data_IF_115334782343
#
_entry.id   IF_115334782343
#
_cell.length_a   1.000
_cell.length_b   1.000
_cell.length_c   1.000
_cell.angle_alpha   90.00
_cell.angle_beta   90.00
_cell.angle_gamma   90.00
#
_symmetry.space_group_name_H-M   'P 1'
#
loop_
_entity.id
_entity.type
_entity.pdbx_description
1 polymer ?
#
# COMPACT_ATOMS: atom_id res chain seq x y z
N UNK A 1 -59.30 16.34 -30.41
CA UNK A 1 -58.32 14.47 -29.85
C UNK A 1 -57.16 15.40 -29.84
N UNK A 2 -56.82 16.09 -30.98
CA UNK A 2 -55.14 16.22 -30.68
C UNK A 2 -54.66 17.39 -29.24
N UNK A 3 -56.00 18.15 -28.41
CA UNK A 3 -55.43 18.62 -27.44
C UNK A 3 -55.35 18.17 -26.48
N UNK A 4 -56.34 16.91 -26.22
CA UNK A 4 -56.09 16.28 -25.32
C UNK A 4 -54.90 14.85 -24.71
N UNK A 5 -54.07 15.29 -26.39
CA UNK A 5 -52.81 13.78 -26.58
C UNK A 5 -51.76 14.96 -26.30
N UNK A 6 -51.62 16.38 -25.98
CA UNK A 6 -50.89 17.37 -26.09
C UNK A 6 -49.52 17.27 -24.87
N UNK A 7 -48.67 16.45 -24.42
CA UNK A 7 -47.63 16.61 -23.47
C UNK A 7 -47.44 18.01 -23.05
N UNK A 8 -47.38 19.49 -23.42
CA UNK A 8 -47.38 20.43 -23.37
C UNK A 8 -48.27 21.09 -22.49
N UNK A 9 -49.70 20.65 -22.51
CA UNK A 9 -50.78 21.17 -22.11
C UNK A 9 -50.86 20.58 -20.63
N UNK A 10 -50.38 19.65 -20.38
CA UNK A 10 -50.61 19.14 -18.83
C UNK A 10 -49.71 19.23 -17.77
N UNK A 11 -50.17 20.60 -17.59
CA UNK A 11 -49.94 21.36 -16.86
C UNK A 11 -50.21 20.86 -14.81
N UNK A 12 -49.09 21.15 -14.14
CA UNK A 12 -49.27 20.55 -12.63
C UNK A 12 -50.49 20.98 -12.30
N UNK A 13 -51.27 20.83 -11.25
CA UNK A 13 -52.15 20.93 -10.60
C UNK A 13 -52.24 22.25 -9.65
N UNK A 14 -52.10 23.25 -9.20
CA UNK A 14 -52.32 23.97 -8.40
C UNK A 14 -51.85 23.15 -7.00
N UNK A 15 -52.78 22.27 -6.83
CA UNK A 15 -51.91 21.54 -5.55
C UNK A 15 -50.28 20.68 -5.20
N UNK A 16 -50.02 19.91 -6.76
CA UNK A 16 -48.96 19.66 -7.16
C UNK A 16 -47.80 20.35 -7.13
N UNK A 17 -48.10 21.67 -7.34
CA UNK A 17 -47.37 22.93 -7.93
C UNK A 17 -46.76 23.46 -6.24
N UNK A 18 -48.22 23.64 -5.25
CA UNK A 18 -47.72 23.99 -3.92
C UNK A 18 -47.02 22.88 -2.70
N UNK A 19 -47.46 21.71 -3.28
CA UNK A 19 -46.51 20.52 -2.81
C UNK A 19 -45.34 20.36 -3.27
N UNK A 20 -44.61 20.33 -4.36
CA UNK A 20 -43.75 20.84 -4.98
C UNK A 20 -42.61 21.83 -4.06
N UNK A 21 -43.26 23.09 -3.73
CA UNK A 21 -42.61 24.17 -3.31
C UNK A 21 -42.43 23.75 -2.13
N UNK A 22 -43.73 23.54 -0.95
CA UNK A 22 -43.54 22.80 0.48
C UNK A 22 -42.56 21.83 0.51
N UNK A 23 -42.39 20.96 -0.50
CA UNK A 23 -41.26 19.37 -0.16
C UNK A 23 -39.92 20.12 -0.42
N UNK A 24 -40.09 20.77 -1.19
CA UNK A 24 -38.17 21.70 -1.51
C UNK A 24 -37.79 22.24 -0.42
N UNK A 25 -38.85 23.12 -0.06
CA UNK A 25 -38.35 23.40 1.85
C UNK A 25 -38.17 23.26 2.46
N UNK A 26 -39.00 21.35 2.41
CA UNK A 26 -38.50 20.65 3.98
C UNK A 26 -37.36 19.70 3.74
N UNK A 27 -37.16 19.86 2.13
CA UNK A 27 -35.92 19.10 2.30
C UNK A 27 -34.27 19.84 2.26
N UNK A 28 -34.84 21.31 1.85
CA UNK A 28 -33.67 22.14 1.86
C UNK A 28 -33.44 22.25 3.46
N UNK A 29 -34.08 22.51 4.83
CA UNK A 29 -34.12 22.14 6.20
C UNK A 29 -33.21 21.16 6.57
N UNK A 30 -33.79 19.99 6.15
CA UNK A 30 -33.05 18.49 6.77
C UNK A 30 -31.67 18.46 5.83
N UNK A 31 -31.39 19.01 4.98
CA UNK A 31 -30.08 19.00 4.29
C UNK A 31 -29.32 20.12 5.10
N UNK A 32 -29.59 21.15 5.57
CA UNK A 32 -29.25 22.18 6.53
C UNK A 32 -28.87 21.44 7.83
N UNK A 33 -29.36 20.64 8.66
CA UNK A 33 -29.39 19.66 9.63
C UNK A 33 -28.28 19.20 9.26
N UNK A 34 -28.68 17.96 8.60
CA UNK A 34 -27.34 17.03 7.84
C UNK A 34 -25.82 18.12 7.37
N UNK A 35 -25.87 18.84 6.92
CA UNK A 35 -24.43 19.81 6.89
C UNK A 35 -24.09 20.38 8.05
N UNK A 36 -24.53 20.50 9.39
CA UNK A 36 -24.28 20.84 10.59
C UNK A 36 -24.10 19.47 11.00
N UNK A 37 -24.77 18.64 11.59
CA UNK A 37 -24.34 17.39 11.64
C UNK A 37 -22.94 16.63 10.90
N UNK A 38 -22.64 16.67 10.19
CA UNK A 38 -21.24 16.48 9.50
C UNK A 38 -20.53 17.09 9.30
N UNK A 39 -20.40 18.58 9.80
CA UNK A 39 -19.54 19.08 9.73
C UNK A 39 -18.15 19.40 10.03
N UNK A 40 -18.34 18.47 11.35
CA UNK A 40 -17.02 18.43 12.55
C UNK A 40 -15.86 17.38 12.01
N UNK A 41 -16.82 16.28 10.72
CA UNK A 41 -16.13 15.09 10.17
C UNK A 41 -15.29 15.58 9.13
N UNK A 42 -15.59 16.56 8.31
CA UNK A 42 -15.27 16.87 6.88
C UNK A 42 -13.56 16.93 7.23
N UNK A 43 -13.59 18.37 8.18
CA UNK A 43 -12.15 18.29 8.47
C UNK A 43 -10.99 17.48 8.67
N UNK A 44 -11.12 16.08 9.33
CA UNK A 44 -10.00 15.55 9.53
C UNK A 44 -10.04 14.61 8.71
N UNK A 45 -11.42 14.43 7.71
CA UNK A 45 -10.94 13.46 6.38
C UNK A 45 -10.27 14.19 5.21
N UNK A 46 -10.23 15.46 5.15
CA UNK A 46 -9.83 16.64 4.59
C UNK A 46 -8.32 16.54 4.68
N UNK A 47 -8.18 16.65 5.68
CA UNK A 47 -6.78 16.91 6.41
C UNK A 47 -6.36 15.60 6.24
N UNK A 48 -6.33 14.17 5.65
CA UNK A 48 -5.64 13.26 5.75
C UNK A 48 -5.86 12.06 6.71
N UNK A 49 -6.62 12.15 8.14
CA UNK A 49 -7.17 11.17 9.03
C UNK A 49 -7.87 10.22 8.50
N UNK A 50 -7.81 8.88 9.13
CA UNK A 50 -8.85 7.84 8.80
C UNK A 50 -9.94 8.49 10.13
N UNK A 51 -11.23 8.15 10.33
CA UNK A 51 -11.97 8.77 10.73
C UNK A 51 -13.00 7.15 11.43
N UNK A 52 -12.52 6.99 12.50
CA UNK A 52 -13.72 5.31 12.63
C UNK A 52 -14.95 5.74 13.23
N UNK A 53 -15.27 5.01 12.58
CA UNK A 53 -17.05 4.94 12.86
C UNK A 53 -17.88 5.65 11.71
N UNK A 54 -17.20 5.66 10.72
CA UNK A 54 -17.45 7.18 9.53
C UNK A 54 -18.70 6.45 9.25
N UNK A 55 -18.88 5.32 8.27
CA UNK A 55 -20.06 4.53 7.62
C UNK A 55 -20.84 4.54 8.69
N UNK A 56 -21.13 4.35 10.10
CA UNK A 56 -22.39 4.28 10.81
C UNK A 56 -22.80 6.24 11.42
N UNK A 57 -21.48 6.92 11.50
CA UNK A 57 -22.22 8.51 11.07
C UNK A 57 -23.00 8.72 10.37
N UNK A 58 -22.20 8.48 8.81
CA UNK A 58 -23.16 9.14 7.80
C UNK A 58 -24.40 8.27 7.21
N UNK A 59 -24.33 6.68 8.17
CA UNK A 59 -25.57 5.95 7.93
C UNK A 59 -26.77 7.17 9.17
N UNK A 60 -26.28 7.68 9.85
CA UNK A 60 -27.33 8.04 11.23
C UNK A 60 -27.15 9.62 10.30
N UNK A 61 -26.57 10.13 9.79
CA UNK A 61 -27.70 11.65 9.57
C UNK A 61 -27.44 11.81 7.87
N UNK A 62 -27.76 10.56 7.23
CA UNK A 62 -28.77 10.20 5.79
C UNK A 62 -29.85 9.79 6.49
N UNK A 63 -30.28 8.95 7.45
CA UNK A 63 -31.06 8.42 8.18
C UNK A 63 -32.31 9.76 9.01
N UNK A 64 -31.39 10.41 9.95
CA UNK A 64 -31.97 11.83 10.43
C UNK A 64 -32.53 12.34 9.31
N UNK A 65 -32.33 12.49 8.03
CA UNK A 65 -32.34 14.39 7.24
C UNK A 65 -33.50 13.04 5.99
N UNK A 66 -33.96 11.74 5.89
CA UNK A 66 -35.23 11.11 5.76
C UNK A 66 -36.07 11.25 6.55
N UNK A 67 -35.82 11.12 7.76
CA UNK A 67 -36.80 10.56 8.76
C UNK A 67 -37.32 11.99 9.18
N UNK A 68 -36.72 13.55 8.67
CA UNK A 68 -37.05 14.29 8.71
C UNK A 68 -38.09 15.16 8.03
N UNK A 69 -37.52 14.52 6.57
CA UNK A 69 -38.23 14.30 5.51
C UNK A 69 -39.77 14.16 5.32
N UNK A 70 -39.27 12.81 5.95
CA UNK A 70 -40.74 11.85 5.68
C UNK A 70 -41.86 12.48 6.79
N UNK A 71 -41.41 13.03 8.38
CA UNK A 71 -42.31 13.49 9.01
C UNK A 71 -43.21 14.56 8.76
N UNK A 72 -42.54 15.80 7.76
CA UNK A 72 -42.84 17.28 7.73
C UNK A 72 -43.85 16.74 6.04
N UNK A 73 -43.06 16.12 5.29
CA UNK A 73 -43.26 15.91 3.79
C UNK A 73 -44.98 14.98 3.54
N UNK A 74 -44.73 13.71 3.97
CA UNK A 74 -45.38 12.57 3.84
C UNK A 74 -47.10 12.97 3.53
N UNK A 75 -47.43 13.85 4.21
CA UNK A 75 -48.69 14.91 4.08
C UNK A 75 -49.59 15.10 2.99
N UNK A 76 -48.15 15.72 1.67
CA UNK A 76 -48.24 16.08 0.66
C UNK A 76 -48.95 15.33 -0.79
N UNK A 77 -48.85 15.64 -1.56
CA UNK A 77 -49.32 14.83 -2.78
C UNK A 77 -48.36 13.48 -2.48
N UNK A 78 -48.50 12.70 -3.19
CA UNK A 78 -47.67 11.12 -2.99
C UNK A 78 -46.87 11.23 -4.20
N UNK A 79 -46.91 11.59 -5.42
CA UNK A 79 -46.41 11.15 -6.46
C UNK A 79 -45.30 12.59 -6.39
N UNK A 80 -45.39 13.93 -5.85
CA UNK A 80 -44.25 14.88 -5.26
C UNK A 80 -43.09 14.37 -4.28
N UNK A 81 -44.19 14.08 -3.18
CA UNK A 81 -43.72 13.43 -1.92
C UNK A 81 -42.39 12.15 -2.16
N UNK A 82 -42.96 11.44 -3.28
CA UNK A 82 -41.58 10.19 -3.36
C UNK A 82 -40.63 10.46 -4.45
N UNK A 83 -41.39 11.46 -5.43
CA UNK A 83 -40.09 12.06 -6.36
C UNK A 83 -38.67 12.63 -5.26
N UNK A 84 -39.52 13.91 -4.99
CA UNK A 84 -38.54 14.83 -3.73
C UNK A 84 -38.15 13.88 -3.04
N UNK A 85 -38.34 13.22 -2.21
CA UNK A 85 -37.63 11.84 -0.91
C UNK A 85 -36.70 11.21 -1.64
N UNK A 86 -36.58 10.89 -3.10
CA UNK A 86 -35.71 10.45 -3.70
C UNK A 86 -34.77 11.11 -4.18
N UNK A 87 -34.95 12.78 -4.69
CA UNK A 87 -33.93 13.75 -5.17
C UNK A 87 -33.40 14.25 -3.98
N UNK A 88 -34.04 13.87 -2.51
CA UNK A 88 -32.97 14.40 -1.58
C UNK A 88 -32.21 12.91 -1.14
N UNK A 89 -32.82 11.86 -1.80
CA UNK A 89 -31.29 10.65 -1.18
C UNK A 89 -30.65 10.99 -2.37
N UNK A 90 -30.58 11.26 -3.30
CA UNK A 90 -29.38 11.45 -4.28
C UNK A 90 -28.44 12.75 -3.62
N UNK A 91 -28.90 13.57 -3.23
CA UNK A 91 -28.24 14.92 -2.84
C UNK A 91 -27.84 14.27 -1.80
N UNK A 92 -28.25 13.92 -0.30
CA UNK A 92 -27.27 13.30 0.37
C UNK A 92 -25.81 12.48 0.59
N UNK A 93 -26.13 11.36 -0.55
CA UNK A 93 -25.20 10.25 -1.19
C UNK A 93 -24.30 11.01 -1.99
N UNK A 94 -24.71 12.01 -3.00
CA UNK A 94 -23.73 13.30 -3.47
C UNK A 94 -22.76 13.98 -2.45
N UNK A 95 -23.45 14.09 -1.46
CA UNK A 95 -22.34 14.90 -0.32
C UNK A 95 -21.56 14.13 0.41
N UNK A 96 -22.43 12.95 0.53
CA UNK A 96 -21.37 11.73 1.38
C UNK A 96 -20.07 11.14 0.43
N UNK A 97 -20.55 10.90 -0.84
CA UNK A 97 -19.64 10.01 -1.53
C UNK A 97 -18.06 10.86 -1.65
N UNK A 98 -17.92 12.21 -1.64
CA UNK A 98 -16.38 12.60 -1.46
C UNK A 98 -15.82 12.27 -0.01
N UNK A 99 -16.79 12.05 1.22
CA UNK A 99 -16.48 11.78 2.66
C UNK A 99 -15.61 10.01 2.32
N UNK A 100 -16.54 9.02 1.90
CA UNK A 100 -16.11 7.96 1.56
C UNK A 100 -15.00 7.64 1.06
N UNK A 101 -14.88 8.57 -0.36
CA UNK A 101 -13.86 8.30 -1.62
C UNK A 101 -12.62 8.87 -0.27
N UNK A 102 -12.61 9.98 0.60
CA UNK A 102 -11.51 10.41 1.42
C UNK A 102 -10.85 9.87 2.48
N UNK A 103 -12.00 8.81 2.92
CA UNK A 103 -11.40 7.76 3.98
C UNK A 103 -10.95 7.04 3.27
N UNK A 104 -11.27 6.14 2.22
CA UNK A 104 -10.77 5.01 1.68
C UNK A 104 -9.12 5.51 0.91
N UNK A 105 -9.07 6.75 0.26
CA UNK A 105 -7.71 7.16 0.17
C UNK A 105 -6.85 7.39 1.27
N UNK A 106 -7.36 7.54 2.78
CA UNK A 106 -6.96 7.88 3.46
C UNK A 106 -6.14 6.12 4.78
N UNK A 107 -7.25 5.37 4.24
CA UNK A 107 -6.99 4.17 4.83
C UNK A 107 -5.94 3.52 3.49
N UNK A 108 -5.94 3.70 2.54
CA UNK A 108 -4.87 3.37 1.89
C UNK A 108 -3.25 3.93 1.92
N UNK A 109 -3.19 5.32 2.33
CA UNK A 109 -2.19 6.00 2.72
C UNK A 109 -1.81 5.44 3.64
N UNK A 110 -2.01 5.24 4.87
CA UNK A 110 -1.93 4.89 6.04
C UNK A 110 -1.60 3.52 6.31
N UNK A 111 -2.65 2.75 5.33
CA UNK A 111 -1.78 0.83 5.49
C UNK A 111 -0.60 0.88 4.27
N UNK A 112 -0.14 1.51 3.42
CA UNK A 112 0.70 1.38 2.71
C UNK A 112 2.05 2.20 3.99
N UNK A 113 1.93 3.06 4.75
CA UNK A 113 2.87 3.59 5.58
C UNK A 113 3.28 2.74 6.28
N UNK A 114 2.20 2.38 7.01
CA UNK A 114 2.85 1.23 7.85
C UNK A 114 2.67 0.03 7.35
N UNK A 115 2.62 -0.45 6.09
CA UNK A 115 3.50 -2.05 6.15
C UNK A 115 4.60 -1.81 5.57
N UNK A 116 5.07 -0.51 5.09
CA UNK A 116 6.41 0.25 4.86
C UNK A 116 7.18 -0.06 5.99
N UNK A 117 6.81 0.50 7.27
CA UNK A 117 7.33 0.40 8.66
C UNK A 117 7.41 -0.65 9.17
N UNK A 118 6.29 -1.48 8.95
CA UNK A 118 6.60 -3.05 9.64
C UNK A 118 7.42 -3.99 8.78
N UNK A 119 7.52 -3.52 7.94
CA UNK A 119 8.60 -4.52 6.83
C UNK A 119 9.52 -4.48 7.37
N UNK A 120 10.14 -2.88 7.08
CA UNK A 120 11.78 -2.11 7.62
C UNK A 120 11.76 -2.78 9.36
N UNK A 121 11.14 -3.04 9.97
CA UNK A 121 11.10 -3.04 11.71
C UNK A 121 11.23 -4.75 11.50
N UNK A 122 10.60 -5.12 10.93
CA UNK A 122 10.50 -7.11 10.76
C UNK A 122 12.21 -7.37 10.12
N UNK A 123 12.61 -6.82 9.41
CA UNK A 123 13.85 -7.20 9.05
C UNK A 123 15.19 -6.68 9.59
N UNK A 124 14.67 -6.05 11.04
CA UNK A 124 15.81 -5.96 12.03
C UNK A 124 15.88 -6.68 13.02
N UNK A 125 15.02 -7.98 12.64
CA UNK A 125 14.60 -8.79 13.77
C UNK A 125 15.93 -10.21 13.43
N UNK A 126 17.32 -10.58 14.21
CA UNK A 126 18.17 -11.49 13.97
C UNK A 126 16.94 -13.29 13.74
N UNK A 127 16.93 -13.79 12.55
CA UNK A 127 16.76 -14.84 12.22
C UNK A 127 15.48 -14.62 11.14
N UNK A 128 15.17 -13.37 10.86
CA UNK A 128 13.68 -13.02 10.27
C UNK A 128 13.19 -13.79 9.17
N UNK A 129 12.53 -14.35 8.12
CA UNK A 129 12.33 -14.42 6.84
C UNK A 129 11.80 -13.21 6.69
N UNK A 130 12.05 -12.79 5.31
CA UNK A 130 11.48 -11.75 4.70
C UNK A 130 10.09 -11.86 4.35
N UNK A 131 10.06 -13.20 3.65
CA UNK A 131 8.70 -13.78 2.84
C UNK A 131 7.67 -13.72 3.98
N UNK A 132 7.57 -14.13 5.25
CA UNK A 132 6.89 -14.40 6.39
C UNK A 132 6.66 -12.73 6.92
N UNK A 133 7.81 -11.60 6.94
CA UNK A 133 7.55 -10.03 7.27
C UNK A 133 6.56 -10.16 6.23
N UNK A 134 7.03 -9.93 4.79
CA UNK A 134 5.95 -8.96 4.03
C UNK A 134 4.32 -9.85 4.07
N UNK A 135 4.64 -11.47 4.02
CA UNK A 135 3.17 -11.58 3.74
C UNK A 135 2.08 -11.18 4.97
N UNK A 136 2.83 -11.90 6.08
CA UNK A 136 2.22 -10.95 7.20
C UNK A 136 1.63 -9.72 7.72
N UNK A 137 2.81 -8.66 7.25
CA UNK A 137 2.34 -7.46 6.87
C UNK A 137 1.46 -7.15 5.52
N UNK A 138 1.17 -7.69 5.07
CA UNK A 138 0.21 -7.50 3.63
C UNK A 138 -1.16 -8.00 3.87
N UNK A 139 -1.04 -9.30 4.44
CA UNK A 139 -2.51 -9.74 5.14
C UNK A 139 -3.08 -8.94 6.17
N UNK A 140 -1.84 -8.23 7.01
CA UNK A 140 -2.60 -7.14 8.32
C UNK A 140 -3.21 -6.03 7.76
N UNK A 141 -2.08 -5.47 6.93
CA UNK A 141 -2.17 -4.17 6.24
C UNK A 141 -3.99 -3.99 5.64
N UNK A 142 -4.26 -5.35 4.47
CA UNK A 142 -5.29 -5.35 3.78
C UNK A 142 -6.18 -5.78 4.38
N UNK A 143 -6.21 -6.39 5.40
CA UNK A 143 -7.56 -6.98 6.14
C UNK A 143 -8.01 -5.29 6.86
N UNK A 144 -6.82 -4.54 7.42
CA UNK A 144 -7.50 -3.19 7.89
C UNK A 144 -8.51 -2.56 7.03
N UNK A 145 -7.39 -2.34 5.93
CA UNK A 145 -8.06 -1.87 4.68
C UNK A 145 -9.55 -1.72 4.51
N UNK A 146 -9.47 -3.16 4.09
CA UNK A 146 -11.37 -4.01 3.81
C UNK A 146 -12.12 -3.63 4.80
N UNK A 147 -11.61 -3.85 6.52
CA UNK A 147 -12.54 -3.64 7.27
C UNK A 147 -12.86 -2.16 7.65
N UNK A 148 -12.33 -1.48 7.14
CA UNK A 148 -12.19 0.27 7.27
C UNK A 148 -12.92 0.72 5.82
N UNK A 149 -12.51 -0.10 5.01
CA UNK A 149 -13.35 0.34 3.64
C UNK A 149 -15.14 0.03 3.60
N UNK A 150 -15.36 -1.01 3.87
CA UNK A 150 -16.47 -1.87 4.21
C UNK A 150 -17.24 -1.13 5.53
N UNK A 151 -16.45 -0.59 6.35
CA UNK A 151 -17.74 -0.21 7.32
C UNK A 151 -17.82 1.36 6.84
N UNK A 152 -17.20 1.75 6.03
CA UNK A 152 -17.48 3.32 5.46
C UNK A 152 -18.56 3.33 4.41
N UNK A 153 -18.92 1.78 3.64
CA UNK A 153 -19.58 1.87 2.31
C UNK A 153 -21.00 1.66 3.20
N UNK A 154 -21.91 2.65 2.71
CA UNK A 154 -23.57 2.39 2.83
C UNK A 154 -23.89 1.72 2.11
N UNK A 155 -25.38 1.04 2.29
CA UNK A 155 -26.29 0.73 1.91
C UNK A 155 -27.03 1.07 0.68
N UNK A 156 -27.61 0.81 -0.21
CA UNK A 156 -28.38 1.51 -1.46
C UNK A 156 -27.34 2.44 -2.17
N UNK A 157 -26.01 2.56 -2.01
CA UNK A 157 -25.27 3.47 -3.02
C UNK A 157 -24.37 2.69 -4.01
N UNK A 158 -24.13 3.15 -5.04
CA UNK A 158 -22.92 2.68 -6.05
C UNK A 158 -21.68 2.93 -5.83
N UNK A 159 -21.02 3.15 -4.38
CA UNK A 159 -19.64 3.36 -4.13
C UNK A 159 -19.32 1.97 -4.19
N UNK A 160 -17.46 2.16 -4.36
CA UNK A 160 -16.89 0.61 -4.40
C UNK A 160 -15.77 0.99 -4.01
N UNK A 161 -15.00 0.77 -3.17
CA UNK A 161 -13.51 0.36 -3.26
C UNK A 161 -12.52 -0.32 -3.94
N UNK A 162 -13.19 -1.65 -4.97
CA UNK A 162 -12.41 -2.70 -5.56
C UNK A 162 -11.08 -1.92 -6.00
N UNK A 163 -11.25 -0.76 -6.79
CA UNK A 163 -10.14 -0.04 -7.48
C UNK A 163 -8.96 0.16 -6.59
N UNK A 164 -9.60 0.91 -5.45
CA UNK A 164 -8.47 1.70 -4.59
C UNK A 164 -7.53 0.42 -3.53
N UNK A 165 -8.55 -1.04 -3.16
CA UNK A 165 -8.02 -2.16 -2.81
C UNK A 165 -6.59 -2.60 -3.83
N UNK A 166 -7.07 -2.61 -5.30
CA UNK A 166 -6.38 -3.30 -5.95
C UNK A 166 -4.88 -2.73 -6.45
N UNK A 167 -5.13 -1.12 -6.60
CA UNK A 167 -4.30 -0.39 -6.15
C UNK A 167 -3.11 -0.62 -5.49
N UNK A 168 -3.90 -0.63 -3.74
CA UNK A 168 -3.03 -0.80 -2.12
C UNK A 168 -2.46 -2.04 -2.78
N UNK A 169 -2.73 -3.19 -3.15
CA UNK A 169 -2.32 -4.69 -3.54
C UNK A 169 -0.61 -4.61 -4.29
N UNK A 170 -1.01 -3.60 -5.58
CA UNK A 170 -0.04 -3.00 -6.46
C UNK A 170 1.04 -2.54 -6.15
N UNK A 171 0.76 -1.77 -4.94
CA UNK A 171 1.84 -0.55 -4.43
C UNK A 171 2.32 -1.65 -3.12
N UNK A 172 1.58 -2.28 -2.54
CA UNK A 172 2.52 -3.36 -1.28
C UNK A 172 3.53 -4.21 -2.25
N UNK A 173 3.20 -4.51 -3.48
CA UNK A 173 4.06 -5.72 -4.25
C UNK A 173 5.50 -4.46 -4.63
N UNK A 174 5.46 -3.18 -5.07
CA UNK A 174 6.62 -2.56 -5.72
C UNK A 174 6.87 -2.20 -4.12
N UNK A 175 7.08 -1.73 -3.39
CA UNK A 175 7.19 -1.68 -2.17
C UNK A 175 8.20 -3.10 -1.60
N UNK A 176 7.78 -3.98 -1.71
CA UNK A 176 8.25 -5.26 -1.56
C UNK A 176 9.66 -5.99 -2.20
N UNK A 177 9.05 -5.81 -3.22
CA UNK A 177 10.46 -5.39 -4.11
C UNK A 177 11.65 -4.84 -4.23
N UNK A 178 11.25 -3.73 -4.24
CA UNK A 178 12.31 -2.75 -3.76
C UNK A 178 13.06 -3.10 -2.34
N UNK A 179 12.27 -3.40 -1.39
CA UNK A 179 13.14 -4.06 0.11
C UNK A 179 13.67 -4.81 -0.03
N UNK A 180 13.26 -6.06 -1.11
CA UNK A 180 13.78 -7.10 -1.26
C UNK A 180 15.40 -6.75 -2.07
N UNK A 181 15.06 -5.53 -2.94
CA UNK A 181 16.21 -5.90 -3.00
C UNK A 181 17.48 -4.78 -2.62
N UNK A 182 17.02 -4.29 -2.03
CA UNK A 182 17.93 -3.68 -0.77
C UNK A 182 18.44 -4.32 0.16
N UNK A 183 17.28 -5.45 0.72
CA UNK A 183 18.12 -6.35 1.95
C UNK A 183 19.03 -7.35 0.80
N UNK A 184 18.85 -7.70 -0.36
CA UNK A 184 19.82 -8.72 -1.85
C UNK A 184 20.71 -7.95 -1.59
N UNK A 185 21.30 -6.65 -1.66
CA UNK A 185 22.35 -5.74 -1.80
C UNK A 185 22.97 -5.75 -0.71
N UNK A 186 22.26 -5.20 0.19
CA UNK A 186 23.33 -5.12 1.66
C UNK A 186 23.37 -7.26 2.07
N UNK A 187 23.04 -7.59 1.73
CA UNK A 187 23.78 -9.30 1.83
C UNK A 187 24.62 -9.74 1.09
N UNK A 188 24.74 -9.10 0.23
CA UNK A 188 26.17 -9.47 -1.22
C UNK A 188 27.18 -8.61 -0.33
N UNK A 189 26.99 -7.08 0.15
CA UNK A 189 27.60 -6.37 0.81
C UNK A 189 28.50 -6.83 2.00
N UNK A 190 27.64 -7.10 2.56
CA UNK A 190 27.97 -8.46 3.70
C UNK A 190 29.06 -9.69 3.46
N UNK A 191 28.15 -10.53 2.71
CA UNK A 191 29.43 -11.56 2.19
C UNK A 191 30.91 -11.07 1.66
N UNK A 192 30.71 -10.00 0.81
CA UNK A 192 32.01 -9.28 0.21
C UNK A 192 32.85 -8.81 1.27
N UNK A 193 32.24 -7.98 2.18
CA UNK A 193 33.12 -7.52 3.29
C UNK A 193 33.70 -8.78 4.57
N UNK A 194 33.10 -10.10 4.12
CA UNK A 194 33.53 -11.55 5.29
C UNK A 194 34.58 -12.12 4.59
N UNK A 195 34.41 -12.19 2.52
CA UNK A 195 35.46 -12.39 1.70
C UNK A 195 36.65 -11.89 1.73
N UNK A 196 36.85 -10.38 1.58
CA UNK A 196 37.54 -9.72 1.71
C UNK A 196 38.55 -9.81 2.93
N UNK A 197 37.85 -9.95 4.40
CA UNK A 197 38.61 -10.30 5.41
C UNK A 197 39.29 -11.39 5.52
N UNK A 198 38.78 -12.48 5.12
CA UNK A 198 39.27 -13.83 5.24
C UNK A 198 40.35 -14.09 4.14
N UNK A 199 40.12 -13.63 2.89
CA UNK A 199 41.10 -13.70 1.86
C UNK A 199 42.94 -12.98 2.22
N UNK A 200 42.56 -12.31 2.96
CA UNK A 200 43.81 -11.41 3.22
C UNK A 200 44.88 -12.05 3.73
N UNK A 201 44.43 -12.86 4.74
CA UNK A 201 45.73 -14.34 5.42
C UNK A 201 46.08 -15.23 4.76
N UNK A 202 45.42 -16.05 3.66
CA UNK A 202 45.53 -16.55 3.25
C UNK A 202 46.80 -16.14 1.89
N UNK A 203 46.37 -15.00 1.12
CA UNK A 203 47.17 -14.00 0.18
C UNK A 203 48.56 -14.07 0.73
N UNK A 204 48.64 -13.39 2.24
CA UNK A 204 49.61 -12.73 2.06
C UNK A 204 50.39 -13.47 3.10
N UNK A 205 49.48 -15.13 3.49
CA UNK A 205 50.75 -16.57 3.85
C UNK A 205 51.49 -16.67 2.51
N UNK A 206 50.61 -17.20 1.97
CA UNK A 206 51.33 -18.05 0.40
C UNK A 206 52.80 -16.85 -0.18
N UNK A 207 52.16 -15.61 -0.59
CA UNK A 207 53.08 -14.66 -0.94
C UNK A 207 54.29 -14.47 -0.11
N UNK A 208 54.33 -14.26 0.96
CA UNK A 208 55.36 -14.98 2.08
C UNK A 208 56.10 -15.92 2.43
N UNK A 209 56.04 -16.98 1.49
CA UNK A 209 56.30 -17.91 1.36
C UNK A 209 56.44 -18.84 -0.34
N UNK A 210 56.63 -18.51 -0.84
CA UNK A 210 56.40 -18.40 -2.70
C UNK A 210 57.81 -19.79 -2.90
N UNK A 211 56.22 -20.71 -3.04
CA UNK A 211 56.60 -22.36 -3.56
C UNK A 211 56.00 -22.69 -5.06
N UNK A 212 56.64 -23.31 -5.64
CA UNK A 212 56.03 -23.92 -7.11
C UNK A 212 55.09 -23.90 -6.72
N UNK A 213 54.10 -24.99 -6.12
CA UNK A 213 52.78 -25.35 -5.73
C UNK A 213 51.64 -23.92 -5.28
N UNK A 214 52.21 -22.53 -4.86
CA UNK A 214 51.63 -21.49 -4.74
C UNK A 214 50.03 -21.01 -4.63
N UNK A 215 50.55 -21.16 -6.42
CA UNK A 215 48.90 -20.56 -6.88
C UNK A 215 47.84 -21.36 -7.00
N UNK A 216 48.18 -22.68 -7.04
CA UNK A 216 47.29 -23.85 -7.22
C UNK A 216 46.98 -24.19 -5.58
N UNK A 217 47.55 -23.78 -4.70
CA UNK A 217 46.99 -23.90 -3.70
C UNK A 217 46.50 -22.54 -2.88
N UNK A 218 46.80 -21.58 -2.98
CA UNK A 218 45.83 -19.69 -3.12
C UNK A 218 44.31 -20.61 -4.07
N UNK A 219 44.56 -20.72 -5.29
CA UNK A 219 43.32 -20.41 -5.92
C UNK A 219 42.41 -21.74 -5.58
N UNK A 220 43.34 -22.84 -4.88
CA UNK A 220 42.47 -23.97 -4.02
C UNK A 220 41.27 -23.09 -3.23
N UNK A 221 42.10 -22.34 -2.19
CA UNK A 221 41.59 -21.93 -0.44
C UNK A 221 40.72 -20.99 -1.45
N UNK A 222 40.54 -19.87 -2.34
CA UNK A 222 39.69 -18.78 -2.98
C UNK A 222 38.44 -19.81 -3.16
N UNK A 223 38.98 -20.50 -4.31
CA UNK A 223 37.69 -21.41 -4.88
C UNK A 223 36.56 -22.38 -3.56
N UNK A 224 37.16 -22.56 -2.54
CA UNK A 224 36.70 -23.36 -1.37
C UNK A 224 35.42 -21.87 -0.74
N UNK A 225 36.23 -20.33 -0.36
CA UNK A 225 35.61 -19.68 0.08
C UNK A 225 34.60 -19.14 -1.07
N UNK A 226 34.54 -18.80 -2.24
CA UNK A 226 34.00 -18.80 -2.97
C UNK A 226 32.68 -19.56 -3.02
N UNK A 227 32.82 -20.96 -2.87
CA UNK A 227 31.53 -21.72 -2.89
C UNK A 227 31.19 -21.41 -1.18
N UNK A 228 31.82 -21.22 -0.44
CA UNK A 228 31.42 -21.23 0.98
C UNK A 228 30.39 -19.88 0.91
N UNK A 229 30.41 -18.92 0.18
CA UNK A 229 29.91 -17.70 0.34
C UNK A 229 28.93 -17.55 -0.56
N UNK A 230 28.68 -18.77 -1.74
CA UNK A 230 27.37 -19.14 -2.75
C UNK A 230 26.46 -19.84 -1.89
N UNK A 231 26.57 -20.67 -1.31
CA UNK A 231 25.65 -21.16 -0.20
C UNK A 231 25.39 -20.67 0.78
N UNK A 232 26.20 -19.11 1.50
CA UNK A 232 25.34 -18.33 2.17
C UNK A 232 24.30 -17.57 1.68
N UNK A 233 24.81 -17.07 0.74
CA UNK A 233 23.88 -16.43 0.01
C UNK A 233 22.56 -17.48 -0.43
N UNK A 234 22.42 -18.47 -1.52
CA UNK A 234 21.79 -19.29 -1.74
C UNK A 234 20.87 -19.65 0.02
N UNK A 235 21.25 -20.29 0.99
CA UNK A 235 20.27 -20.41 1.90
C UNK A 235 19.57 -19.74 3.02
N UNK A 236 20.07 -17.60 2.42
CA UNK A 236 19.54 -16.28 3.33
C UNK A 236 18.46 -16.21 1.32
N UNK A 237 19.11 -16.45 0.48
CA UNK A 237 17.96 -15.87 -0.62
C UNK A 237 16.99 -16.58 -0.69
N UNK A 238 16.86 -18.03 -0.23
CA UNK A 238 15.33 -18.73 0.06
C UNK A 238 14.75 -17.90 1.01
N UNK A 239 15.18 -17.89 1.98
CA UNK A 239 14.05 -16.96 3.11
C UNK A 239 13.67 -15.48 2.85
N UNK A 240 14.25 -14.81 1.50
CA UNK A 240 13.65 -13.46 0.62
C UNK A 240 12.32 -13.87 -0.44
N UNK A 241 12.45 -15.15 -0.72
CA UNK A 241 11.55 -15.44 -2.05
C UNK A 241 11.95 -14.61 -3.16
N UNK A 242 13.73 -14.51 -3.37
CA UNK A 242 13.89 -14.20 -4.26
C UNK A 242 13.54 -14.98 -5.89
N UNK A 243 13.50 -14.73 -6.80
CA UNK A 243 12.99 -15.19 -8.23
C UNK A 243 14.34 -15.82 -8.50
N UNK A 244 14.26 -16.71 -9.60
CA UNK A 244 15.56 -17.11 -9.96
C UNK A 244 17.00 -16.24 -10.97
N UNK A 245 15.91 -15.35 -11.25
CA UNK A 245 16.58 -14.53 -12.33
C UNK A 245 17.46 -13.40 -11.31
N UNK A 246 16.39 -12.94 -10.18
CA UNK A 246 17.38 -12.43 -9.25
C UNK A 246 18.77 -12.65 -8.67
N UNK A 247 18.20 -14.03 -8.65
CA UNK A 247 19.81 -14.98 -7.45
C UNK A 247 20.54 -15.55 -8.88
N UNK A 248 20.42 -15.42 -9.95
CA UNK A 248 21.24 -15.70 -11.03
C UNK A 248 21.91 -14.10 -11.08
N UNK A 249 21.92 -13.17 -11.28
CA UNK A 249 22.11 -11.68 -11.33
C UNK A 249 23.13 -11.96 -10.05
N UNK A 250 22.21 -11.96 -9.01
CA UNK A 250 23.31 -11.86 -7.76
C UNK A 250 24.74 -12.58 -7.29
N UNK A 251 24.44 -13.40 -7.35
CA UNK A 251 25.49 -14.73 -7.70
C UNK A 251 26.31 -14.36 -8.76
N UNK A 252 25.78 -13.55 -9.90
CA UNK A 252 26.71 -12.98 -10.93
C UNK A 252 27.86 -11.80 -10.24
N UNK A 253 27.23 -11.28 -9.62
CA UNK A 253 27.56 -10.14 -9.08
C UNK A 253 28.48 -10.75 -8.02
N UNK A 254 28.40 -11.36 -6.95
CA UNK A 254 28.91 -11.42 -5.59
C UNK A 254 30.21 -12.56 -6.37
N UNK A 255 30.22 -12.97 -7.32
CA UNK A 255 31.51 -13.91 -7.88
C UNK A 255 32.36 -12.42 -8.94
N UNK A 256 31.91 -12.09 -9.32
CA UNK A 256 32.60 -10.77 -9.95
C UNK A 256 33.61 -9.88 -8.85
N UNK A 257 32.46 -9.65 -7.82
CA UNK A 257 33.16 -8.93 -6.44
C UNK A 257 33.77 -9.66 -5.66
N UNK A 258 34.06 -10.82 -5.50
CA UNK A 258 35.03 -11.66 -4.94
C UNK A 258 36.29 -12.19 -5.72
N UNK A 259 36.28 -11.89 -6.84
CA UNK A 259 37.27 -12.14 -8.04
C UNK A 259 38.04 -10.55 -7.85
N UNK A 260 37.37 -9.50 -7.98
CA UNK A 260 38.28 -8.21 -8.26
C UNK A 260 38.61 -7.97 -6.30
N UNK A 261 37.90 -8.57 -5.67
CA UNK A 261 38.50 -8.49 -4.34
C UNK A 261 39.82 -9.22 -4.01
N UNK A 262 39.90 -10.75 -4.81
CA UNK A 262 40.80 -11.57 -4.46
C UNK A 262 42.43 -11.00 -5.32
N UNK A 263 41.94 -10.21 -6.34
CA UNK A 263 43.02 -9.38 -7.28
C UNK A 263 43.50 -8.55 -6.77
N UNK A 264 42.50 -7.56 -6.00
CA UNK A 264 43.07 -6.00 -5.21
C UNK A 264 44.22 -6.69 -4.56
N UNK A 265 43.97 -7.70 -3.29
CA UNK A 265 44.81 -8.54 -2.19
C UNK A 265 45.93 -9.11 -2.66
N UNK A 266 46.01 -9.49 -4.35
CA UNK A 266 46.99 -9.48 -4.84
C UNK A 266 48.15 -8.54 -5.23
N UNK A 267 47.35 -7.88 -5.71
CA UNK A 267 47.94 -6.54 -6.06
C UNK A 267 48.98 -5.28 -4.96
N UNK A 268 48.04 -5.73 -3.38
CA UNK A 268 47.74 -5.05 -2.53
C UNK A 268 49.41 -5.59 -1.96
N UNK A 269 50.05 -7.12 -2.11
CA UNK A 269 50.76 -7.40 -1.58
C UNK A 269 52.04 -7.93 -2.64
N UNK A 270 51.92 -7.80 -3.72
CA UNK A 270 52.77 -7.16 -5.02
C UNK A 270 52.90 -5.69 -5.30
N UNK A 271 52.59 -4.90 -4.16
CA UNK A 271 53.08 -3.64 -4.42
C UNK A 271 55.01 -3.82 -4.39
N UNK A 272 55.74 -2.46 -5.08
CA UNK A 272 56.84 -2.51 -4.83
C UNK A 272 57.09 -1.69 -3.76
N UNK A 273 56.67 -1.41 -2.98
CA UNK A 273 56.95 -1.38 -1.60
C UNK A 273 56.85 -2.54 -0.64
N UNK A 274 55.67 -3.23 -1.04
CA UNK A 274 56.12 -4.57 0.15
C UNK A 274 57.49 -5.49 -0.61
N UNK A 275 57.71 -5.28 -1.91
CA UNK A 275 58.91 -6.26 -2.17
C UNK A 275 60.54 -5.81 -2.01
N UNK A 276 60.48 -4.74 -1.58
CA UNK A 276 61.42 -3.83 -1.75
C UNK A 276 62.07 -4.05 -0.12
N UNK A 277 61.25 -3.91 1.08
CA UNK A 277 61.69 -4.10 2.43
C UNK A 277 61.94 -5.49 3.04
#
# INVERSE_FOLDING_TARGET
EQVQTNKDLDLPTQQELLAQFRCDEIAAVAIGEFDTESKSTRRPIESGKVVEGLGKMMGSWKGNALARFDRDASRYHAGVYQRKRADLLIQLDTKLGPLFLGQVKNLHRTSLSLFKKEVLDGVKVEGYSFAEVVGGAREKWEGRFREGAAEALLPETDWSYDEELASLQQEFGTVADQLRADETKKMINSIERSVKRNIAEPVALHLNKPRMDMWDKLLKEFKEMLDKAEKTYIVKAKSFNTTDEENETALAALRKRTWLAFRAKVDEQTADNVLMG
#
